data_IF_456695987710
#
_entry.id   IF_456695987710
#
_cell.length_a   1.000
_cell.length_b   1.000
_cell.length_c   1.000
_cell.angle_alpha   90.00
_cell.angle_beta   90.00
_cell.angle_gamma   90.00
#
_symmetry.space_group_name_H-M   'P 1'
#
loop_
_entity.id
_entity.type
_entity.pdbx_description
1 polymer ?
#
# COMPACT_ATOMS: atom_id res chain seq x y z
N UNK A 1 -4.86 21.26 16.54
CA UNK A 1 -5.57 20.22 15.72
C UNK A 1 -5.10 20.10 14.54
N UNK A 2 -4.23 19.27 13.65
CA UNK A 2 -3.75 19.23 12.98
C UNK A 2 -4.77 18.51 12.03
N UNK A 3 -5.38 19.44 10.62
CA UNK A 3 -5.89 18.87 10.14
C UNK A 3 -5.44 17.55 9.19
N UNK A 4 -5.96 16.40 8.99
CA UNK A 4 -5.13 15.07 8.07
C UNK A 4 -5.39 15.46 6.32
N UNK A 5 -4.93 15.11 5.39
CA UNK A 5 -5.53 15.52 4.12
C UNK A 5 -4.90 13.74 3.39
N UNK A 6 -5.68 13.65 2.21
CA UNK A 6 -5.29 12.20 1.39
C UNK A 6 -5.11 13.12 0.15
N UNK A 7 -4.06 12.32 -0.15
CA UNK A 7 -4.21 12.65 -2.03
C UNK A 7 -3.42 11.47 -2.71
N UNK A 8 -4.29 11.07 -3.46
CA UNK A 8 -4.10 9.53 -4.70
C UNK A 8 -3.19 10.08 -5.91
N UNK A 9 -2.40 9.54 -6.16
CA UNK A 9 -1.68 9.81 -7.60
C UNK A 9 -1.84 8.62 -8.40
N UNK A 10 -2.68 8.93 -9.51
CA UNK A 10 -2.60 7.65 -10.68
C UNK A 10 -1.77 7.59 -11.60
N UNK A 11 -1.33 6.34 -11.88
CA UNK A 11 -0.72 6.46 -13.19
C UNK A 11 0.82 6.47 -13.06
N UNK A 12 1.75 6.68 -14.04
CA UNK A 12 2.72 6.73 -13.31
C UNK A 12 3.88 8.15 -12.97
N UNK A 13 4.31 7.87 -11.94
CA UNK A 13 4.33 9.10 -11.05
C UNK A 13 5.25 9.82 -11.95
N UNK A 14 5.76 11.23 -10.84
CA UNK A 14 6.16 12.62 -11.40
C UNK A 14 7.04 12.34 -10.78
N UNK A 15 8.01 12.92 -10.55
CA UNK A 15 9.51 12.83 -10.09
C UNK A 15 9.29 13.56 -8.71
N UNK A 16 8.37 14.47 -8.81
CA UNK A 16 7.93 15.10 -7.45
C UNK A 16 7.60 14.23 -6.66
N UNK A 17 6.42 13.09 -6.92
CA UNK A 17 5.78 12.74 -6.26
C UNK A 17 6.87 11.06 -5.91
N UNK A 18 7.63 11.13 -6.69
CA UNK A 18 9.42 9.62 -6.37
C UNK A 18 9.68 10.27 -5.83
N UNK A 19 10.18 11.46 -5.19
CA UNK A 19 10.81 11.98 -4.47
C UNK A 19 10.27 11.78 -3.18
N UNK A 20 9.00 12.16 -2.91
CA UNK A 20 7.94 12.37 -1.86
C UNK A 20 8.27 10.80 -1.16
N UNK A 21 7.69 9.93 -2.33
CA UNK A 21 7.90 8.36 -2.05
C UNK A 21 9.03 7.80 -1.58
N UNK A 22 10.40 8.26 -2.30
CA UNK A 22 11.55 8.00 -1.95
C UNK A 22 11.42 8.44 0.11
N UNK A 23 11.23 9.35 0.06
CA UNK A 23 11.57 10.03 1.37
C UNK A 23 10.92 9.35 2.98
N UNK A 24 9.21 9.46 2.15
CA UNK A 24 8.58 8.70 3.50
C UNK A 24 9.02 7.08 4.25
N UNK A 25 9.20 6.67 2.46
CA UNK A 25 9.97 5.45 2.96
C UNK A 25 10.80 5.21 3.98
N UNK A 26 11.63 5.90 3.44
CA UNK A 26 13.39 5.99 4.07
C UNK A 26 13.08 6.38 5.70
N UNK A 27 12.29 7.30 5.52
CA UNK A 27 11.49 7.26 7.07
C UNK A 27 11.01 6.48 8.08
N UNK A 28 10.10 6.27 7.15
CA UNK A 28 9.38 4.80 7.90
C UNK A 28 9.55 3.80 8.27
N UNK A 29 10.85 2.54 7.26
CA UNK A 29 11.91 1.67 7.19
C UNK A 29 12.92 1.77 7.74
N UNK A 30 13.93 2.97 7.62
CA UNK A 30 15.16 3.14 7.77
C UNK A 30 16.53 2.73 6.84
N UNK A 31 15.41 2.30 5.67
CA UNK A 31 16.31 2.00 4.56
C UNK A 31 15.23 2.34 3.32
N UNK A 32 15.78 2.80 2.42
CA UNK A 32 14.89 3.29 1.50
C UNK A 32 15.09 2.76 -0.14
N UNK A 33 13.82 2.88 -0.93
CA UNK A 33 14.52 2.66 -2.63
C UNK A 33 15.07 4.54 -2.96
N UNK A 34 15.99 4.17 -4.17
CA UNK A 34 16.15 5.78 -4.48
C UNK A 34 15.33 6.54 -5.41
N UNK A 35 15.16 7.01 -5.72
CA UNK A 35 13.81 7.57 -6.84
C UNK A 35 14.52 6.71 -8.34
N UNK A 36 15.00 6.05 -8.77
CA UNK A 36 16.27 5.51 -9.75
C UNK A 36 15.20 4.25 -9.53
N UNK A 37 15.34 3.48 -8.19
CA UNK A 37 15.42 2.20 -8.72
C UNK A 37 13.49 2.22 -8.38
N UNK A 38 12.94 3.55 -7.65
CA UNK A 38 11.26 3.37 -7.70
C UNK A 38 10.98 3.56 -8.94
N UNK A 39 11.63 4.13 -9.94
CA UNK A 39 11.37 4.56 -11.32
C UNK A 39 11.39 3.65 -12.02
N UNK A 40 12.52 2.52 -12.42
CA UNK A 40 12.64 1.19 -12.50
C UNK A 40 11.56 0.13 -12.34
N UNK A 41 11.22 0.34 -11.03
CA UNK A 41 10.05 -0.87 -10.54
C UNK A 41 8.76 -0.31 -11.13
N UNK A 42 8.29 0.74 -11.50
CA UNK A 42 7.10 1.09 -11.87
C UNK A 42 6.88 1.30 -13.47
N UNK A 43 8.70 1.09 -14.31
CA UNK A 43 8.30 1.28 -15.47
C UNK A 43 7.54 0.79 -16.00
N UNK A 44 7.46 -0.98 -15.94
CA UNK A 44 6.50 -2.20 -16.59
C UNK A 44 5.56 -1.99 -16.06
N UNK A 45 5.02 -1.41 -15.02
CA UNK A 45 3.60 -1.79 -14.27
C UNK A 45 2.56 -1.23 -14.58
N UNK A 46 1.06 -1.43 -14.45
CA UNK A 46 0.04 -0.80 -14.90
C UNK A 46 -0.49 -0.81 -14.03
N UNK A 47 -1.48 0.47 -14.35
CA UNK A 47 -2.81 0.80 -13.12
C UNK A 47 -2.20 0.92 -11.81
N UNK A 48 -1.53 2.18 -11.57
CA UNK A 48 -0.17 2.46 -10.49
C UNK A 48 -1.32 3.58 -10.00
N UNK A 49 -0.98 2.92 -8.66
CA UNK A 49 -1.77 3.53 -7.65
C UNK A 49 -0.30 4.22 -6.51
N UNK A 50 -0.38 5.49 -5.91
CA UNK A 50 0.26 5.69 -5.08
C UNK A 50 -0.53 7.00 -4.37
N UNK A 51 -1.56 6.63 -2.73
CA UNK A 51 -2.27 7.56 -1.83
C UNK A 51 -0.81 7.58 -0.44
N UNK A 52 -1.15 9.53 -0.63
CA UNK A 52 -0.01 9.71 0.77
C UNK A 52 -1.65 10.60 1.64
N UNK A 53 -0.98 10.49 3.12
CA UNK A 53 -1.70 10.95 4.04
C UNK A 53 -0.67 12.33 4.41
N UNK A 54 -1.29 13.15 4.28
CA UNK A 54 -0.48 14.86 4.82
C UNK A 54 -1.27 14.74 6.19
N UNK A 55 0.06 15.64 6.85
CA UNK A 55 -0.42 16.17 8.15
C UNK A 55 0.50 17.54 7.42
N UNK A 56 -0.38 18.91 7.03
CA UNK A 56 -0.43 20.12 6.38
C UNK A 56 0.16 20.04 5.04
N UNK A 57 1.27 20.13 4.82
CA UNK A 57 2.39 19.61 3.80
C UNK A 57 3.37 18.82 4.22
N UNK A 58 3.26 17.76 5.27
CA UNK A 58 4.33 16.50 5.17
C UNK A 58 3.54 15.60 4.96
N UNK A 59 4.03 14.43 4.50
CA UNK A 59 3.67 12.95 3.88
C UNK A 59 3.51 12.72 5.11
N UNK A 60 2.93 11.75 5.92
CA UNK A 60 2.99 11.32 6.99
C UNK A 60 2.76 10.01 7.31
N UNK A 61 2.17 9.27 6.29
CA UNK A 61 1.74 7.82 5.60
C UNK A 61 1.30 7.85 4.17
N UNK A 62 1.66 6.51 3.64
CA UNK A 62 1.50 6.32 2.27
C UNK A 62 1.20 4.81 2.15
N UNK A 63 0.28 4.43 1.09
CA UNK A 63 0.22 2.88 0.69
C UNK A 63 0.80 3.14 -1.51
N UNK A 64 1.16 2.16 -1.38
CA UNK A 64 1.30 1.84 -3.12
C UNK A 64 0.91 0.64 -3.43
N UNK A 65 0.53 0.49 -4.62
CA UNK A 65 -0.05 -0.58 -5.63
C UNK A 65 -0.08 -0.56 -7.33
N UNK A 66 -0.61 -1.32 -7.38
CA UNK A 66 -0.80 -1.71 -8.85
C UNK A 66 -1.14 -2.90 -9.56
N UNK A 67 -1.50 -2.81 -11.06
CA UNK A 67 -2.32 -4.45 -11.71
C UNK A 67 -0.79 -4.48 -11.43
N UNK A 68 -1.34 -6.21 -10.84
CA UNK A 68 -0.31 -7.44 -10.77
C UNK A 68 -0.67 -8.74 -12.23
N UNK A 69 -1.93 -9.33 -12.32
CA UNK A 69 -2.01 -9.03 -13.62
C UNK A 69 -3.63 -8.88 -13.82
N UNK A 70 -4.26 -9.24 -14.82
CA UNK A 70 -5.97 -8.74 -15.08
C UNK A 70 -6.55 -9.09 -13.80
N UNK A 71 -7.92 -7.66 -13.36
CA UNK A 71 -8.55 -8.06 -12.19
C UNK A 71 -8.07 -8.38 -10.67
N UNK A 72 -5.94 -8.37 -11.14
CA UNK A 72 -6.06 -8.65 -9.66
C UNK A 72 -5.00 -7.40 -9.35
N UNK A 73 -5.59 -6.03 -8.22
CA UNK A 73 -4.14 -5.35 -7.57
C UNK A 73 -3.42 -5.77 -6.49
N UNK A 74 -2.12 -5.49 -6.66
CA UNK A 74 -1.02 -5.69 -5.63
C UNK A 74 -1.08 -4.59 -4.77
N UNK A 75 -1.57 -4.19 -3.25
CA UNK A 75 -1.07 -3.43 -2.69
C UNK A 75 0.53 -4.09 -2.24
N UNK A 76 1.07 -3.45 -2.52
CA UNK A 76 2.78 -3.59 -2.27
C UNK A 76 3.68 -3.09 -1.53
N UNK A 77 3.16 -1.92 -1.17
CA UNK A 77 4.05 -1.34 0.19
C UNK A 77 2.90 -0.26 0.86
N UNK A 78 3.47 -0.01 1.94
CA UNK A 78 2.61 1.04 2.77
C UNK A 78 3.26 1.45 4.37
N UNK A 79 2.76 2.16 4.80
CA UNK A 79 3.36 2.44 6.29
C UNK A 79 2.83 4.11 6.52
N UNK A 80 3.05 4.08 7.92
CA UNK A 80 2.57 5.36 8.69
C UNK A 80 4.23 5.85 9.20
N UNK A 81 4.14 7.04 9.70
CA UNK A 81 4.96 7.31 10.85
C UNK A 81 4.78 7.05 11.98
N UNK A 82 5.93 6.42 12.97
CA UNK A 82 5.68 6.04 14.60
C UNK A 82 4.68 6.93 15.00
N UNK A 83 4.65 8.05 15.09
CA UNK A 83 4.19 9.30 16.00
C UNK A 83 3.37 9.29 15.43
N UNK A 84 2.60 8.84 14.57
CA UNK A 84 0.87 9.43 13.80
C UNK A 84 0.57 7.84 13.99
N UNK A 85 0.95 6.89 14.25
CA UNK A 85 0.44 5.44 14.88
C UNK A 85 -1.23 5.67 15.51
N UNK A 86 -1.88 4.59 15.81
CA UNK A 86 -3.16 4.78 16.21
C UNK A 86 -3.82 5.93 15.86
N UNK A 87 -4.25 6.44 15.26
CA UNK A 87 -4.65 7.42 14.65
C UNK A 87 -5.93 7.02 13.22
N UNK A 88 -5.53 5.55 13.25
CA UNK A 88 -6.42 5.01 11.61
C UNK A 88 -6.21 5.69 10.74
N UNK A 89 -4.99 5.52 10.09
CA UNK A 89 -4.29 6.41 9.21
C UNK A 89 -4.11 5.02 8.14
N UNK A 90 -3.73 4.52 8.64
CA UNK A 90 -3.46 3.14 7.57
C UNK A 90 -4.63 2.20 7.58
N UNK A 91 -5.33 2.64 8.42
CA UNK A 91 -7.04 2.19 7.21
C UNK A 91 -7.72 2.73 6.31
N UNK A 92 -7.64 4.45 6.72
CA UNK A 92 -7.83 4.80 5.71
C UNK A 92 -6.93 5.28 4.89
N UNK A 93 -6.49 5.40 4.65
CA UNK A 93 -5.46 4.57 3.32
C UNK A 93 -5.51 3.59 2.83
N UNK A 94 -5.41 1.98 3.27
CA UNK A 94 -6.41 1.07 3.05
C UNK A 94 -7.92 1.28 2.17
N UNK A 95 -8.91 1.52 3.04
CA UNK A 95 -9.84 2.04 2.63
C UNK A 95 -9.90 2.97 1.39
N UNK A 96 -9.23 4.29 1.22
CA UNK A 96 -8.99 4.40 -0.08
C UNK A 96 -8.71 3.89 -1.38
N UNK A 97 -7.70 3.10 -1.25
CA UNK A 97 -6.73 2.16 -2.15
C UNK A 97 -8.15 1.20 -2.64
N UNK A 98 -8.87 0.53 -1.30
CA UNK A 98 -9.68 -0.34 -2.45
C UNK A 98 -10.93 0.03 -2.87
N UNK A 99 -11.36 1.56 -2.71
CA UNK A 99 -13.03 2.27 -3.26
C UNK A 99 -12.31 2.66 -4.57
N UNK A 100 -10.87 3.05 -4.70
CA UNK A 100 -10.13 3.50 -5.80
C UNK A 100 -10.23 1.45 -6.89
N UNK A 101 -9.74 0.54 -6.22
CA UNK A 101 -9.84 -0.16 -6.82
C UNK A 101 -10.99 -0.65 -7.37
N UNK A 102 -11.81 -0.49 -6.47
CA UNK A 102 -13.39 -0.78 -7.10
C UNK A 102 -13.74 -0.10 -8.50
N UNK A 103 -13.30 1.13 -8.51
CA UNK A 103 -13.82 1.83 -9.41
C UNK A 103 -13.30 1.18 -10.97
N UNK A 104 -12.05 1.00 -10.58
CA UNK A 104 -10.88 0.44 -11.37
C UNK A 104 -11.69 -0.81 -11.85
N UNK A 105 -12.80 -1.42 -11.68
CA UNK A 105 -12.64 -2.88 -11.96
C UNK A 105 -11.97 -4.11 -11.45
N UNK A 106 -11.17 -3.88 -10.35
CA UNK A 106 -10.22 -5.41 -9.85
C UNK A 106 -11.20 -5.89 -9.59
N UNK A 107 -11.33 -6.95 -9.25
CA UNK A 107 -12.00 -8.08 -8.44
C UNK A 107 -11.77 -8.55 -7.02
N UNK A 108 -10.03 -8.44 -7.29
CA UNK A 108 -9.47 -8.97 -5.67
C UNK A 108 -8.02 -7.83 -5.76
N UNK A 109 -7.70 -7.52 -4.74
CA UNK A 109 -6.39 -7.43 -3.90
C UNK A 109 -5.73 -8.77 -3.22
N UNK A 110 -4.41 -8.61 -3.36
CA UNK A 110 -3.36 -9.40 -3.24
C UNK A 110 -2.57 -8.38 -2.35
N UNK A 111 -1.65 -8.86 -1.31
CA UNK A 111 -0.95 -8.23 -0.44
C UNK A 111 -0.36 -9.20 0.38
N UNK A 112 1.59 -9.27 0.27
CA UNK A 112 2.00 -9.84 1.65
C UNK A 112 2.59 -9.14 2.73
N UNK A 113 2.28 -10.03 4.00
CA UNK A 113 2.81 -8.86 5.28
C UNK A 113 3.58 -10.00 5.80
N UNK A 114 5.02 -8.79 6.26
CA UNK A 114 5.83 -9.92 7.52
C UNK A 114 4.80 -10.82 8.47
N UNK A 115 4.93 -12.14 8.78
CA UNK A 115 4.48 -12.64 9.88
C UNK A 115 4.33 -12.02 11.15
N UNK A 116 5.76 -11.33 11.61
CA UNK A 116 5.93 -11.04 12.53
C UNK A 116 5.38 -9.78 12.63
N UNK A 117 4.89 -8.63 11.53
CA UNK A 117 4.08 -7.63 11.68
C UNK A 117 2.58 -7.94 12.10
N UNK A 118 2.68 -8.21 13.30
CA UNK A 118 1.21 -8.05 13.96
C UNK A 118 0.27 -7.05 13.88
N UNK A 119 0.79 -5.97 14.11
CA UNK A 119 0.00 -4.41 13.76
C UNK A 119 -0.42 -4.30 12.23
N UNK A 120 0.11 -4.41 10.99
CA UNK A 120 -0.27 -4.60 9.65
C UNK A 120 -1.24 -6.02 9.34
N UNK A 121 -0.69 -6.86 9.88
CA UNK A 121 -1.84 -8.46 9.86
C UNK A 121 -3.18 -7.87 10.16
N UNK A 122 -2.85 -7.15 11.34
CA UNK A 122 -4.66 -6.79 12.00
C UNK A 122 -4.91 -6.03 11.36
N UNK A 123 -4.54 -4.85 10.54
CA UNK A 123 -5.22 -4.10 10.11
C UNK A 123 -5.40 -4.47 8.55
N UNK A 124 -5.30 -5.24 7.99
CA UNK A 124 -5.55 -6.37 6.94
C UNK A 124 -6.79 -6.88 7.34
N UNK A 125 -6.58 -7.90 8.03
CA UNK A 125 -7.64 -8.60 8.41
C UNK A 125 -9.09 -7.68 8.67
N UNK A 126 -8.71 -6.50 9.34
CA UNK A 126 -10.03 -5.52 9.99
C UNK A 126 -10.57 -4.98 8.33
N UNK A 127 -10.07 -4.86 7.39
CA UNK A 127 -9.88 -4.31 6.26
C UNK A 127 -10.55 -5.64 5.12
N UNK A 128 -11.10 -6.24 5.54
CA UNK A 128 -11.45 -7.45 4.82
C UNK A 128 -10.65 -8.54 4.00
N UNK A 129 -9.31 -8.41 3.99
CA UNK A 129 -8.52 -9.29 3.44
C UNK A 129 -8.52 -10.96 4.41
N UNK A 130 -8.28 -11.81 3.61
CA UNK A 130 -8.52 -13.49 4.09
C UNK A 130 -6.60 -13.79 3.75
N UNK A 131 -6.29 -14.42 4.88
CA UNK A 131 -4.97 -15.12 4.94
C UNK A 131 -5.36 -16.33 3.48
N UNK A 132 -4.63 -16.71 2.82
CA UNK A 132 -4.48 -17.14 1.74
C UNK A 132 -3.00 -18.34 1.43
N UNK A 133 -2.38 -18.18 2.33
CA UNK A 133 -1.12 -19.14 2.48
C UNK A 133 0.07 -18.33 3.10
N UNK A 134 1.29 -19.07 3.14
CA UNK A 134 2.13 -18.47 3.53
C UNK A 134 3.49 -18.53 2.88
N UNK A 135 4.71 -18.13 3.06
CA UNK A 135 5.81 -18.99 1.58
C UNK A 135 6.97 -18.09 2.78
N UNK A 136 8.40 -18.70 2.56
CA UNK A 136 9.62 -17.98 2.78
C UNK A 136 9.89 -17.61 2.12
N UNK A 137 10.33 -16.39 1.96
CA UNK A 137 11.47 -15.16 1.14
C UNK A 137 12.81 -15.62 0.74
N UNK A 138 13.38 -14.99 -0.19
CA UNK A 138 14.62 -15.37 -0.18
C UNK A 138 15.84 -15.30 1.24
N UNK A 139 15.57 -14.48 2.09
CA UNK A 139 16.17 -14.28 3.64
C UNK A 139 15.33 -15.29 4.64
N UNK A 140 15.21 -15.89 4.00
CA UNK A 140 13.93 -17.01 4.65
C UNK A 140 13.02 -16.66 5.43
N UNK A 141 12.66 -15.49 5.37
CA UNK A 141 11.43 -14.47 6.70
C UNK A 141 9.98 -15.01 6.33
N UNK A 142 9.39 -15.73 7.11
CA UNK A 142 7.99 -15.82 6.46
C UNK A 142 7.21 -15.11 6.26
N UNK A 143 6.65 -15.08 5.02
CA UNK A 143 5.34 -14.47 4.80
C UNK A 143 4.22 -14.38 4.93
N UNK A 144 2.93 -13.56 5.11
CA UNK A 144 1.29 -14.52 4.96
C UNK A 144 1.08 -13.70 3.65
N UNK A 145 0.59 -14.35 3.07
CA UNK A 145 -0.26 -14.20 1.72
C UNK A 145 -1.33 -13.84 1.73
N UNK A 146 -2.10 -12.53 1.69
CA UNK A 146 -4.28 -11.96 2.18
C UNK A 146 -3.99 -11.94 0.55
N UNK A 147 -5.58 -12.07 0.73
CA UNK A 147 -5.91 -11.90 -0.67
C UNK A 147 -7.52 -10.93 -0.29
N UNK A 148 -7.97 -9.84 -0.85
CA UNK A 148 -9.56 -9.58 -0.50
C UNK A 148 -10.70 -9.71 -1.92
N UNK A 149 -11.25 -9.86 -1.87
CA UNK A 149 -12.23 -10.43 -2.40
C UNK A 149 -13.14 -8.64 -2.96
N UNK A 150 -13.41 -7.90 -3.99
CA UNK A 150 -13.91 -7.11 -4.14
C UNK A 150 -15.52 -6.94 -4.72
N UNK A 151 -15.65 -8.11 -5.28
CA UNK A 151 -16.91 -8.51 -5.77
C UNK A 151 -17.39 -9.82 -4.70
N UNK A 152 -18.90 -9.41 -4.94
CA UNK A 152 -20.06 -10.61 -4.20
C UNK A 152 -19.55 -11.85 -4.48
N UNK A 153 -19.65 -13.16 -3.41
CA UNK A 153 -19.43 -14.37 -4.15
C UNK A 153 -20.65 -14.80 -4.67
N UNK A 154 -22.07 -14.07 -4.92
CA UNK A 154 -23.09 -14.42 -5.63
C UNK A 154 -23.14 -13.35 -7.04
N UNK A 155 -22.16 -12.82 -7.69
CA UNK A 155 -22.28 -12.12 -8.39
C UNK A 155 -21.37 -13.00 -9.89
#
# INVERSE_FOLDING_TARGET
MHQLTYKLYEGFPSEEVLKLLAAINQEIFGFGETVENLSSLFKNRQKILICFAFDAEHVIGFKVGFQEKPQYFESWRGGVLPQYRGKRIASELLRRQHEWCTTQQFKFIITTTNNQNIPMLIVNLRGGFEIVGTFLNHRKIMKVMLQKSLVSLHD
#
